data_IF_849473720880
#
_entry.id   IF_849473720880
#
_cell.length_a   1.000
_cell.length_b   1.000
_cell.length_c   1.000
_cell.angle_alpha   90.00
_cell.angle_beta   90.00
_cell.angle_gamma   90.00
#
_symmetry.space_group_name_H-M   'P 1'
#
loop_
_entity.id
_entity.type
_entity.pdbx_description
1 polymer ?
#
# COMPACT_ATOMS: atom_id res chain seq x y z
N UNK A 1 -51.28 5.55 44.71
CA UNK A 1 -50.75 4.91 43.65
C UNK A 1 -49.37 4.48 43.34
N UNK A 2 -48.88 3.06 44.23
CA UNK A 2 -47.90 2.02 43.97
C UNK A 2 -47.43 2.45 42.11
N UNK A 3 -46.65 2.78 41.61
CA UNK A 3 -45.95 2.34 40.58
C UNK A 3 -45.39 0.56 40.27
N UNK A 4 -46.09 0.19 39.63
CA UNK A 4 -45.43 -1.52 39.25
C UNK A 4 -43.58 -1.34 39.26
N UNK A 5 -43.23 -2.00 40.01
CA UNK A 5 -41.25 -2.13 40.10
C UNK A 5 -41.84 -3.01 38.56
N UNK A 6 -40.85 -2.70 37.37
CA UNK A 6 -40.73 -2.98 36.11
C UNK A 6 -39.25 -3.64 36.26
N UNK A 7 -39.13 -4.95 36.17
CA UNK A 7 -37.98 -5.55 36.50
C UNK A 7 -37.87 -6.10 35.12
N UNK A 8 -36.62 -5.80 34.61
CA UNK A 8 -36.62 -6.64 33.05
C UNK A 8 -34.80 -7.15 33.38
N UNK A 9 -34.62 -8.11 33.03
CA UNK A 9 -33.25 -8.81 32.79
C UNK A 9 -32.71 -8.44 31.40
N UNK A 10 -31.55 -7.90 31.68
CA UNK A 10 -30.60 -7.51 30.79
C UNK A 10 -29.67 -9.09 30.46
N UNK A 11 -29.76 -9.45 28.81
CA UNK A 11 -29.43 -11.17 28.50
C UNK A 11 -27.99 -10.89 28.12
N UNK A 12 -27.10 -11.55 28.09
CA UNK A 12 -25.63 -11.70 27.81
C UNK A 12 -25.66 -11.04 26.71
N UNK A 13 -24.76 -9.91 26.51
CA UNK A 13 -24.83 -9.48 25.30
C UNK A 13 -23.67 -9.76 24.11
N UNK A 14 -23.65 -11.12 24.29
CA UNK A 14 -22.85 -11.98 23.24
C UNK A 14 -22.84 -12.15 21.78
N UNK A 15 -24.24 -11.09 21.04
CA UNK A 15 -24.58 -11.60 19.40
C UNK A 15 -23.74 -10.02 18.87
N UNK A 16 -22.78 -9.36 19.59
CA UNK A 16 -21.95 -7.95 19.13
C UNK A 16 -23.26 -6.94 18.85
N UNK A 17 -22.91 -5.91 17.60
CA UNK A 17 -23.26 -5.10 17.45
C UNK A 17 -24.47 -5.51 15.95
N UNK A 18 -25.12 -4.11 16.36
CA UNK A 18 -26.41 -4.63 15.31
C UNK A 18 -26.56 -3.57 14.79
N UNK A 19 -26.96 -3.26 13.56
CA UNK A 19 -27.52 -2.20 13.06
C UNK A 19 -29.02 -2.01 12.55
N UNK A 20 -29.53 -2.97 12.78
CA UNK A 20 -31.19 -2.65 12.88
C UNK A 20 -31.54 -1.89 13.74
N UNK A 21 -32.75 -1.31 13.75
CA UNK A 21 -33.55 -0.91 14.11
C UNK A 21 -34.01 -1.37 15.32
N UNK A 22 -34.11 -0.82 16.51
CA UNK A 22 -34.60 -1.17 17.74
C UNK A 22 -35.76 -2.26 17.97
N UNK A 23 -36.77 -2.34 17.07
CA UNK A 23 -37.58 -3.09 17.08
C UNK A 23 -37.27 -4.04 16.09
N UNK A 24 -36.35 -4.51 15.61
CA UNK A 24 -36.07 -5.64 15.03
C UNK A 24 -34.63 -6.14 15.54
N UNK A 25 -33.89 -5.63 16.56
CA UNK A 25 -32.64 -6.04 17.19
C UNK A 25 -33.07 -7.15 18.05
N UNK A 26 -32.67 -8.07 17.89
CA UNK A 26 -32.31 -9.32 19.20
C UNK A 26 -32.00 -8.74 20.86
N UNK A 27 -32.34 -9.51 21.23
CA UNK A 27 -32.02 -9.37 22.46
C UNK A 27 -30.67 -9.51 23.11
N UNK A 28 -29.80 -10.28 22.75
CA UNK A 28 -28.41 -10.46 23.04
C UNK A 28 -27.76 -9.33 21.85
N UNK A 29 -28.34 -8.76 20.70
CA UNK A 29 -27.68 -7.65 20.45
C UNK A 29 -27.23 -6.06 20.90
N UNK A 30 -26.21 -5.36 20.95
CA UNK A 30 -26.10 -4.60 21.49
C UNK A 30 -26.52 -3.00 19.85
N UNK A 31 -26.54 -1.74 20.42
CA UNK A 31 -26.20 -0.81 18.71
C UNK A 31 -25.16 -0.21 19.26
N UNK A 32 -24.33 0.19 19.84
CA UNK A 32 -23.10 0.34 19.84
C UNK A 32 -22.65 -0.18 21.26
N UNK A 33 -21.20 -0.57 21.17
CA UNK A 33 -19.86 -1.32 21.58
C UNK A 33 -18.96 -0.68 21.72
N UNK A 34 -18.50 0.27 22.89
CA UNK A 34 -17.27 0.75 22.99
C UNK A 34 -16.15 0.10 24.36
N UNK A 35 -15.69 0.30 23.86
CA UNK A 35 -14.06 -0.78 24.78
C UNK A 35 -14.42 -1.87 25.12
N UNK A 36 -15.56 -2.53 24.92
CA UNK A 36 -15.64 -3.87 25.26
C UNK A 36 -15.60 -5.05 23.66
N UNK A 37 -16.02 -6.21 24.62
CA UNK A 37 -16.04 -7.47 23.58
C UNK A 37 -16.60 -8.24 23.87
N UNK A 38 -17.99 -8.87 22.97
CA UNK A 38 -18.83 -9.74 23.70
C UNK A 38 -18.01 -11.13 23.07
N UNK A 39 -18.20 -12.47 23.89
CA UNK A 39 -17.32 -13.37 23.58
C UNK A 39 -18.44 -14.36 24.21
N UNK A 40 -18.89 -15.65 23.44
CA UNK A 40 -19.28 -17.10 23.88
C UNK A 40 -19.48 -17.26 25.05
N UNK A 41 -18.29 -17.39 25.79
CA UNK A 41 -17.65 -18.01 27.01
C UNK A 41 -17.75 -16.98 28.05
N UNK A 42 -17.94 -15.64 27.77
CA UNK A 42 -17.82 -14.77 28.94
C UNK A 42 -19.15 -13.43 28.88
N UNK A 43 -19.18 -13.50 27.53
CA UNK A 43 -20.51 -12.54 27.62
C UNK A 43 -19.98 -11.07 26.77
N UNK A 44 -20.27 -9.85 27.59
CA UNK A 44 -19.86 -8.61 27.19
C UNK A 44 -18.68 -8.43 27.73
N UNK A 45 -17.58 -8.51 27.70
CA UNK A 45 -16.14 -8.06 28.69
C UNK A 45 -15.68 -6.97 28.25
N UNK A 46 -14.72 -6.06 29.14
CA UNK A 46 -13.35 -5.14 28.72
C UNK A 46 -12.90 -5.69 27.78
N UNK A 47 -12.73 -4.35 26.75
CA UNK A 47 -11.54 -5.05 25.73
C UNK A 47 -10.24 -5.48 26.14
N UNK A 48 -9.28 -6.48 25.83
CA UNK A 48 -7.75 -6.65 26.07
C UNK A 48 -6.77 -4.99 26.39
N UNK A 49 -6.24 -5.09 27.41
CA UNK A 49 -5.36 -3.82 27.01
C UNK A 49 -4.18 -3.90 25.94
N UNK A 50 -3.99 -2.61 25.19
CA UNK A 50 -2.92 -2.80 24.45
C UNK A 50 -2.18 -2.85 25.04
N UNK A 51 -0.70 -3.32 24.07
CA UNK A 51 0.58 -3.84 24.31
C UNK A 51 1.40 -2.91 23.66
N UNK A 52 2.53 -2.23 24.84
CA UNK A 52 3.20 -1.54 23.88
C UNK A 52 4.31 -2.33 22.88
N UNK A 53 4.48 -1.94 22.24
CA UNK A 53 5.46 -3.01 21.36
C UNK A 53 6.75 -2.11 21.20
N UNK A 54 7.21 -0.77 20.75
CA UNK A 54 8.30 -0.38 20.82
C UNK A 54 7.76 1.19 20.18
N UNK A 55 8.73 2.35 20.68
CA UNK A 55 8.88 3.77 20.20
C UNK A 55 9.68 3.43 18.80
N UNK A 56 8.84 3.74 17.62
CA UNK A 56 9.47 4.39 16.48
C UNK A 56 9.96 5.67 16.57
N UNK A 57 9.69 6.40 16.61
CA UNK A 57 10.58 7.91 16.84
C UNK A 57 10.26 8.75 17.78
N UNK A 58 11.39 9.08 17.75
CA UNK A 58 11.84 9.88 19.67
C UNK A 58 11.61 11.33 19.29
N UNK A 59 11.60 12.15 18.38
CA UNK A 59 10.84 13.20 18.61
C UNK A 59 9.55 12.80 18.27
N UNK A 60 8.30 14.60 18.42
CA UNK A 60 7.16 14.15 17.97
C UNK A 60 7.20 14.36 16.50
N UNK A 61 5.92 13.59 16.07
CA UNK A 61 5.54 13.46 14.65
C UNK A 61 4.82 14.50 14.13
N UNK A 62 4.85 15.49 13.10
CA UNK A 62 4.08 16.64 12.87
C UNK A 62 2.86 15.80 12.63
N UNK A 63 2.10 17.08 12.71
CA UNK A 63 0.39 16.61 12.59
C UNK A 63 0.31 16.41 11.18
N UNK A 64 0.60 16.79 10.36
CA UNK A 64 0.95 16.83 8.95
C UNK A 64 1.31 15.64 8.36
N UNK A 65 2.21 14.52 9.05
CA UNK A 65 2.98 13.53 8.59
C UNK A 65 1.87 12.57 8.22
N UNK A 66 2.45 11.86 7.28
CA UNK A 66 1.53 10.65 6.27
C UNK A 66 1.89 9.58 7.06
N UNK A 67 0.60 8.57 7.26
CA UNK A 67 0.86 7.45 7.93
C UNK A 67 0.40 6.13 6.85
N UNK A 68 1.14 5.01 6.66
CA UNK A 68 0.21 4.37 5.79
C UNK A 68 0.64 3.06 6.54
N UNK A 69 -0.67 1.99 6.78
CA UNK A 69 -0.22 0.51 7.29
C UNK A 69 -0.49 -0.21 5.89
N UNK A 70 0.21 -1.12 6.56
CA UNK A 70 0.74 -2.63 5.57
C UNK A 70 0.36 -3.52 5.85
N UNK A 71 -0.77 -4.34 5.84
CA UNK A 71 -1.46 -5.41 6.68
C UNK A 71 -1.46 -6.42 5.52
N UNK A 72 -0.32 -7.68 5.45
CA UNK A 72 -0.05 -8.76 4.85
C UNK A 72 -0.62 -9.88 5.53
N UNK A 73 0.04 -10.19 6.47
CA UNK A 73 -0.17 -11.36 7.49
C UNK A 73 -0.25 -11.25 8.57
N UNK A 74 0.07 -12.00 9.67
CA UNK A 74 0.40 -11.38 11.10
C UNK A 74 1.71 -11.31 11.31
N UNK A 75 2.30 -11.68 10.81
CA UNK A 75 3.91 -12.01 11.02
C UNK A 75 4.26 -10.91 10.55
N UNK A 76 4.14 -10.32 9.04
CA UNK A 76 4.42 -9.14 7.72
C UNK A 76 3.38 -8.07 8.08
N UNK A 77 3.50 -7.10 9.18
CA UNK A 77 2.44 -5.70 8.95
C UNK A 77 3.58 -4.89 9.44
N UNK A 78 3.47 -3.86 8.86
CA UNK A 78 4.34 -2.70 8.52
C UNK A 78 3.47 -1.33 8.45
N UNK A 79 4.82 -0.37 8.98
CA UNK A 79 3.94 0.90 8.95
C UNK A 79 4.97 1.78 8.42
N UNK A 80 4.49 3.08 6.91
CA UNK A 80 5.53 3.87 6.49
C UNK A 80 4.80 5.05 7.09
N UNK A 81 5.64 5.81 7.38
CA UNK A 81 5.96 7.24 8.01
C UNK A 81 6.56 8.31 7.11
N UNK A 82 5.77 9.05 6.26
CA UNK A 82 6.49 10.64 5.82
C UNK A 82 6.20 11.67 6.14
N UNK A 83 7.05 12.08 7.03
CA UNK A 83 7.22 13.23 7.79
C UNK A 83 7.26 14.72 7.18
N UNK A 84 7.50 14.95 5.67
CA UNK A 84 7.77 15.77 5.07
C UNK A 84 9.23 16.04 4.43
N UNK A 85 10.33 15.36 5.55
CA UNK A 85 12.01 15.51 5.65
C UNK A 85 12.41 13.90 5.30
N UNK A 86 11.69 13.35 6.10
CA UNK A 86 12.09 11.56 5.20
C UNK A 86 10.85 10.88 5.25
N UNK A 87 10.95 9.63 4.72
CA UNK A 87 10.17 8.41 4.62
C UNK A 87 11.58 7.11 5.67
N UNK A 88 10.76 6.60 6.29
CA UNK A 88 10.92 5.67 6.97
C UNK A 88 10.02 4.55 7.34
N UNK A 89 10.35 3.15 7.25
CA UNK A 89 9.36 2.00 7.25
C UNK A 89 9.60 1.11 8.47
N UNK A 90 8.90 0.92 9.50
CA UNK A 90 9.01 -0.24 10.50
C UNK A 90 7.48 -0.97 10.24
N UNK A 91 8.57 -2.51 10.78
CA UNK A 91 7.62 -3.55 11.10
C UNK A 91 7.44 -3.41 12.59
N UNK A 92 5.72 -3.72 12.52
CA UNK A 92 5.31 -2.86 13.81
C UNK A 92 5.03 -3.87 14.41
N UNK A 93 5.13 -5.51 14.56
CA UNK A 93 5.07 -6.93 15.25
C UNK A 93 6.05 -6.88 15.87
N UNK A 94 7.48 -6.95 15.54
CA UNK A 94 8.62 -6.50 16.18
C UNK A 94 9.14 -4.98 16.65
N UNK A 95 8.92 -4.16 15.92
CA UNK A 95 9.35 -2.82 16.36
C UNK A 95 10.46 -2.39 15.46
N UNK A 96 10.83 -3.28 14.48
CA UNK A 96 12.16 -3.26 14.08
C UNK A 96 12.31 -1.90 13.08
N UNK A 97 12.88 -0.98 12.26
CA UNK A 97 12.88 -0.66 11.79
C UNK A 97 13.86 -1.04 10.06
N UNK A 98 12.81 -1.02 8.83
CA UNK A 98 12.92 -1.97 8.19
C UNK A 98 14.43 -0.67 7.30
N UNK A 99 14.74 -1.52 6.30
CA UNK A 99 15.72 -0.54 5.50
C UNK A 99 14.85 -0.37 3.79
N UNK A 100 14.97 0.64 3.75
CA UNK A 100 14.23 1.41 2.29
C UNK A 100 15.53 1.10 0.91
N UNK A 101 15.33 0.31 0.23
CA UNK A 101 16.20 0.75 -1.12
C UNK A 101 15.90 1.67 -2.36
N UNK A 102 16.45 2.40 -2.41
CA UNK A 102 15.59 3.11 -3.99
C UNK A 102 16.35 1.94 -4.94
N UNK A 103 15.67 2.91 -6.47
CA UNK A 103 16.68 1.38 -7.40
C UNK A 103 18.09 2.20 -7.41
N UNK A 104 18.64 1.02 -7.67
CA UNK A 104 20.15 0.95 -7.65
C UNK A 104 21.03 1.76 -6.54
N UNK A 105 20.40 1.49 -5.75
CA UNK A 105 20.78 2.29 -3.97
C UNK A 105 21.01 0.52 -3.33
N UNK A 106 21.80 0.94 -2.44
CA UNK A 106 21.63 -0.12 -1.33
C UNK A 106 20.75 0.56 -0.58
N UNK A 107 20.12 -0.96 0.64
CA UNK A 107 18.86 -0.39 1.73
C UNK A 107 19.61 0.21 2.44
N UNK A 108 19.28 1.13 2.86
CA UNK A 108 19.50 2.09 4.09
C UNK A 108 17.82 2.50 5.06
N UNK A 109 18.33 2.41 6.37
CA UNK A 109 17.50 2.44 7.64
C UNK A 109 17.37 4.38 8.02
N UNK A 110 18.21 4.83 7.97
CA UNK A 110 18.23 6.24 8.05
C UNK A 110 16.67 6.63 7.24
N UNK A 111 16.28 7.59 7.27
CA UNK A 111 15.06 8.66 6.62
C UNK A 111 15.68 8.35 5.53
N UNK A 112 14.93 8.19 4.26
CA UNK A 112 15.22 8.45 2.93
C UNK A 112 14.52 9.85 2.69
N UNK A 113 15.51 10.92 1.73
CA UNK A 113 14.78 12.04 1.22
C UNK A 113 13.62 11.34 -0.12
N UNK A 114 12.35 11.93 0.30
CA UNK A 114 11.36 11.92 -0.66
C UNK A 114 11.59 12.25 -2.15
N UNK A 115 11.34 11.48 -3.14
CA UNK A 115 11.43 11.61 -4.33
C UNK A 115 10.49 12.92 -4.48
N UNK A 116 10.84 13.57 -5.76
CA UNK A 116 10.71 14.58 -5.93
C UNK A 116 8.61 14.75 -6.29
N UNK A 117 7.96 13.93 -6.69
CA UNK A 117 6.99 13.54 -7.19
C UNK A 117 5.93 13.51 -5.06
N UNK A 118 7.05 13.13 -4.27
CA UNK A 118 6.23 12.99 -2.91
C UNK A 118 6.86 13.82 -2.22
N UNK A 119 7.87 14.49 -2.26
CA UNK A 119 7.72 16.16 -1.85
C UNK A 119 7.04 17.22 -1.31
N UNK A 120 6.52 17.30 -0.38
CA UNK A 120 5.33 18.02 -0.08
C UNK A 120 5.42 18.14 1.25
N UNK A 121 5.02 20.11 1.55
CA UNK A 121 4.80 20.15 3.01
C UNK A 121 4.04 19.70 3.79
N UNK A 122 2.76 19.26 3.28
CA UNK A 122 1.69 18.83 4.00
C UNK A 122 1.21 17.16 3.59
N UNK A 123 2.14 15.94 4.04
CA UNK A 123 1.98 15.01 3.66
C UNK A 123 0.62 14.04 3.87
N UNK A 124 0.50 14.60 5.19
CA UNK A 124 -1.24 13.64 5.21
C UNK A 124 -2.31 14.12 4.19
N UNK A 125 -2.39 15.51 4.28
CA UNK A 125 -3.35 16.07 3.34
C UNK A 125 -3.22 15.54 1.44
N UNK A 126 -1.85 15.55 0.95
CA UNK A 126 -1.58 15.75 -0.22
C UNK A 126 -1.60 14.16 -0.90
N UNK A 127 -1.13 13.17 0.12
CA UNK A 127 -0.86 11.91 0.05
C UNK A 127 -2.06 10.89 -0.04
N UNK A 128 -2.16 9.87 -0.67
CA UNK A 128 -2.86 8.83 -0.26
C UNK A 128 -1.97 7.01 -0.90
N UNK A 129 -2.21 6.35 0.43
CA UNK A 129 -1.74 5.17 -0.30
C UNK A 129 -2.58 4.00 -0.20
N UNK A 130 -2.55 3.29 -1.17
CA UNK A 130 -3.32 2.06 -1.55
C UNK A 130 -1.99 0.43 -1.01
N UNK A 131 -2.45 -0.09 -0.72
CA UNK A 131 -1.75 -1.27 -0.76
C UNK A 131 -2.33 -2.63 -1.22
N UNK A 132 -1.83 -3.53 -2.66
CA UNK A 132 -2.46 -4.17 -3.03
C UNK A 132 -1.68 -5.69 -3.21
N UNK A 133 -1.55 -6.40 -2.59
CA UNK A 133 -1.07 -7.31 -2.85
C UNK A 133 0.24 -7.33 -1.79
N UNK A 134 1.41 -7.44 -2.33
CA UNK A 134 3.20 -7.14 -2.35
C UNK A 134 3.33 -5.24 -2.47
N UNK A 135 2.83 -4.90 -3.12
CA UNK A 135 2.83 -3.46 -3.53
C UNK A 135 1.94 -2.64 -3.26
N UNK A 136 3.08 -1.41 -2.69
CA UNK A 136 1.90 -0.42 -2.20
C UNK A 136 1.96 1.19 -3.00
N UNK A 137 0.67 1.26 -3.71
CA UNK A 137 1.31 2.84 -4.49
C UNK A 137 0.29 4.11 -3.59
N UNK A 138 1.71 4.92 -3.78
CA UNK A 138 1.44 6.37 -3.53
C UNK A 138 0.65 7.05 -4.19
N UNK A 139 0.31 7.99 -4.47
CA UNK A 139 -0.32 9.13 -5.39
C UNK A 139 0.19 10.40 -4.70
N UNK A 140 0.23 11.15 -4.89
CA UNK A 140 -0.08 13.10 -4.73
C UNK A 140 -0.65 13.47 -5.33
N UNK A 141 -1.77 13.98 -4.96
CA UNK A 141 -3.02 14.54 -5.34
C UNK A 141 -2.79 15.98 -5.85
N UNK A 142 -1.60 16.78 -5.45
CA UNK A 142 -1.44 17.60 -5.75
C UNK A 142 -0.54 18.05 -6.80
N UNK A 143 -0.34 16.90 -7.06
CA UNK A 143 0.73 17.22 -8.58
C UNK A 143 0.29 16.64 -10.00
N UNK A 144 -0.09 16.80 -11.15
CA UNK A 144 -0.25 16.00 -12.03
C UNK A 144 0.59 15.80 -12.79
N UNK A 145 0.78 14.87 -12.82
CA UNK A 145 1.62 13.53 -13.82
C UNK A 145 1.77 14.08 -15.27
N UNK A 146 2.29 14.46 -15.60
CA UNK A 146 2.87 15.07 -17.21
C UNK A 146 3.85 13.44 -17.96
N UNK A 147 3.58 13.82 -19.28
CA UNK A 147 4.49 12.98 -20.39
C UNK A 147 5.66 13.55 -19.97
N UNK A 148 6.83 12.59 -19.75
CA UNK A 148 8.44 12.61 -19.58
C UNK A 148 8.52 13.60 -21.19
N UNK A 149 8.98 14.39 -21.42
CA UNK A 149 10.21 15.15 -22.02
C UNK A 149 11.11 14.32 -23.16
N UNK A 150 11.58 13.36 -22.13
CA UNK A 150 12.76 12.19 -22.55
C UNK A 150 11.98 11.64 -23.39
N UNK A 151 12.10 11.26 -24.40
CA UNK A 151 11.55 9.96 -25.21
C UNK A 151 12.95 9.06 -25.81
N UNK A 152 12.48 7.80 -25.72
CA UNK A 152 13.55 6.68 -25.65
C UNK A 152 14.13 7.63 -27.28
N UNK A 153 15.78 6.97 -27.48
CA UNK A 153 15.99 7.20 -28.70
C UNK A 153 15.13 6.66 -29.66
N UNK A 154 15.11 7.27 -31.10
CA UNK A 154 14.63 6.74 -31.80
C UNK A 154 15.71 5.10 -32.49
N UNK A 155 14.30 3.72 -32.35
CA UNK A 155 15.25 2.73 -32.81
C UNK A 155 15.88 2.34 -34.21
N UNK A 156 17.04 1.90 -34.16
CA UNK A 156 17.52 1.68 -35.78
C UNK A 156 16.69 1.02 -36.31
N UNK A 157 16.67 1.32 -37.42
CA UNK A 157 15.76 1.04 -38.65
C UNK A 157 16.04 -0.43 -39.05
N UNK A 158 15.72 -1.40 -38.34
CA UNK A 158 15.54 -2.71 -38.56
C UNK A 158 14.68 -2.84 -39.70
N UNK A 159 15.88 -4.48 -40.43
CA UNK A 159 15.17 -5.13 -41.64
C UNK A 159 15.14 -6.60 -41.14
N UNK A 160 14.42 -7.75 -41.54
CA UNK A 160 14.32 -8.97 -41.66
C UNK A 160 13.89 -9.19 -43.02
N UNK A 161 14.93 -10.20 -43.35
CA UNK A 161 15.23 -10.91 -44.71
C UNK A 161 15.00 -12.11 -44.50
N UNK A 162 14.25 -13.02 -45.04
CA UNK A 162 14.27 -14.18 -45.40
C UNK A 162 14.25 -15.16 -46.68
N UNK A 163 15.05 -15.85 -47.10
CA UNK A 163 15.04 -16.40 -48.07
C UNK A 163 14.70 -17.71 -48.13
N UNK A 164 13.02 -18.07 -48.59
CA UNK A 164 12.72 -19.07 -48.42
C UNK A 164 13.48 -20.55 -48.76
N UNK A 165 13.81 -20.25 -50.28
CA UNK A 165 14.29 -21.28 -51.42
C UNK A 165 15.66 -20.67 -51.89
N UNK A 166 16.83 -21.13 -52.36
CA UNK A 166 17.35 -20.84 -52.77
C UNK A 166 17.78 -21.67 -54.36
N UNK A 167 18.50 -21.27 -55.25
CA UNK A 167 18.79 -21.98 -56.38
C UNK A 167 20.48 -22.10 -56.92
N UNK A 168 21.15 -23.19 -57.17
CA UNK A 168 22.21 -23.14 -57.65
C UNK A 168 22.68 -21.81 -58.49
N UNK A 169 23.97 -21.00 -58.41
CA UNK A 169 24.34 -20.31 -59.46
C UNK A 169 23.15 -18.86 -59.31
N UNK A 170 22.13 -18.59 -58.59
CA UNK A 170 22.07 -17.45 -58.20
C UNK A 170 22.43 -16.63 -57.73
N UNK A 171 22.63 -15.47 -57.72
CA UNK A 171 22.82 -14.22 -56.93
C UNK A 171 21.97 -13.62 -55.57
N UNK A 172 22.27 -13.41 -54.79
CA UNK A 172 20.68 -12.56 -53.87
C UNK A 172 21.39 -11.79 -53.53
N UNK A 173 21.13 -10.54 -53.79
CA UNK A 173 21.48 -8.93 -53.44
C UNK A 173 20.45 -8.41 -52.50
N UNK A 174 20.63 -7.58 -51.83
CA UNK A 174 19.60 -6.70 -50.75
C UNK A 174 20.33 -5.53 -51.03
N UNK A 175 18.98 -4.35 -51.09
CA UNK A 175 19.77 -2.88 -51.77
C UNK A 175 18.93 -2.31 -50.81
N UNK A 176 19.65 -1.82 -49.76
CA UNK A 176 19.13 -0.67 -48.71
C UNK A 176 19.32 0.43 -48.81
N UNK A 177 19.00 1.31 -49.18
CA UNK A 177 19.42 3.00 -49.22
C UNK A 177 20.67 3.13 -49.96
N UNK A 178 20.51 2.56 -51.00
CA UNK A 178 22.01 2.62 -51.80
C UNK A 178 23.33 1.68 -51.47
N UNK A 179 23.24 1.07 -50.52
CA UNK A 179 24.16 -0.21 -49.84
C UNK A 179 23.86 -1.91 -50.68
N UNK A 180 24.74 -2.11 -51.15
CA UNK A 180 24.18 -3.22 -51.71
C UNK A 180 24.82 -4.75 -50.01
N UNK A 181 24.23 -5.40 -50.27
CA UNK A 181 24.56 -6.40 -49.00
C UNK A 181 23.86 -7.91 -49.51
N UNK A 182 25.12 -8.68 -49.93
CA UNK A 182 24.88 -10.01 -50.27
C UNK A 182 26.66 -11.17 -50.41
N UNK A 183 26.30 -12.10 -50.14
CA UNK A 183 27.38 -13.18 -50.46
C UNK A 183 28.08 -13.07 -52.10
N UNK A 184 29.36 -12.45 -52.33
CA UNK A 184 29.54 -12.47 -53.68
C UNK A 184 30.50 -13.98 -53.52
N UNK A 185 30.35 -14.86 -54.19
CA UNK A 185 31.01 -16.52 -54.60
C UNK A 185 32.42 -16.66 -54.34
#
# INVERSE_FOLDING_TARGET
DKMPLINTSVPNLIQGVSQQPPAARFLGQCEEQENALSTVSDGLKKRPNTRHIAKLIDTAISAESFVHFIDRDDDEKYVVIHTGEGIEAWNIVSGVKCGIKLEGAAAVTTPIIPPPYLDTATPRTSLKGLTVADNTFIVNKDISVGISQTKTAPLDKKGFVYVSQGDFEKKYQINVGGNLFGAVP
#
